data_IF_989760898341
#
_entry.id   IF_989760898341
#
_cell.length_a   1.000
_cell.length_b   1.000
_cell.length_c   1.000
_cell.angle_alpha   90.00
_cell.angle_beta   90.00
_cell.angle_gamma   90.00
#
_symmetry.space_group_name_H-M   'P 1'
#
loop_
_entity.id
_entity.type
_entity.pdbx_description
1 polymer ?
#
# COMPACT_ATOMS: atom_id res chain seq x y z
N UNK A 1 -2.90 -7.93 -10.06
CA UNK A 1 -2.54 -6.77 -10.85
C UNK A 1 -3.35 -7.03 -12.17
N UNK A 2 -3.22 -7.72 -13.25
CA UNK A 2 -4.09 -7.97 -13.90
C UNK A 2 -5.92 -7.75 -13.84
N UNK A 3 -6.17 -8.65 -13.14
CA UNK A 3 -7.75 -8.31 -12.96
C UNK A 3 -8.09 -6.81 -12.44
N UNK A 4 -7.18 -5.95 -12.05
CA UNK A 4 -7.78 -4.72 -11.89
C UNK A 4 -7.18 -3.92 -12.97
N UNK A 5 -6.55 -4.22 -14.10
CA UNK A 5 -5.83 -3.86 -15.57
C UNK A 5 -4.52 -2.78 -14.65
N UNK A 6 -4.00 -2.84 -13.87
CA UNK A 6 -2.69 -2.59 -13.60
C UNK A 6 -1.68 -3.02 -13.99
N UNK A 7 -0.38 -2.01 -14.42
CA UNK A 7 0.96 -2.25 -15.82
C UNK A 7 1.27 -3.18 -14.80
N UNK A 8 1.96 -4.41 -15.47
CA UNK A 8 2.51 -5.66 -15.26
C UNK A 8 4.03 -5.70 -16.43
N UNK A 9 4.66 -4.68 -15.80
CA UNK A 9 6.31 -4.68 -16.23
C UNK A 9 6.43 -6.28 -16.71
N UNK A 10 7.13 -6.86 -17.88
CA UNK A 10 7.87 -7.73 -18.04
C UNK A 10 8.76 -7.86 -18.71
N UNK A 11 9.69 -6.53 -19.07
CA UNK A 11 10.76 -6.37 -19.29
C UNK A 11 11.66 -6.92 -18.65
N UNK A 12 12.97 -7.82 -18.84
CA UNK A 12 14.44 -8.04 -17.91
C UNK A 12 14.85 -7.31 -16.99
N UNK A 13 14.94 -7.63 -15.58
CA UNK A 13 15.05 -6.97 -14.66
C UNK A 13 14.13 -5.71 -14.21
N UNK A 14 13.45 -5.63 -14.98
CA UNK A 14 11.70 -4.24 -14.46
C UNK A 14 11.46 -4.92 -13.76
N UNK A 15 10.93 -3.98 -12.33
CA UNK A 15 10.66 -4.55 -11.16
C UNK A 15 9.44 -3.84 -10.95
N UNK A 16 8.48 -5.01 -10.91
CA UNK A 16 7.11 -4.47 -10.04
C UNK A 16 7.31 -4.57 -8.30
N UNK A 17 7.14 -3.35 -7.65
CA UNK A 17 6.80 -3.07 -6.74
C UNK A 17 5.45 -2.88 -6.04
N UNK A 18 4.84 -3.90 -5.03
CA UNK A 18 4.18 -4.73 -4.72
C UNK A 18 3.76 -3.99 -2.86
N UNK A 19 3.45 -3.02 -2.66
CA UNK A 19 2.97 -3.37 -1.42
C UNK A 19 1.02 -4.16 -1.31
N UNK A 20 1.71 -4.67 -0.18
CA UNK A 20 0.30 -5.51 0.12
C UNK A 20 0.09 -5.48 2.08
N UNK A 21 -1.19 -4.23 1.57
CA UNK A 21 -1.87 -3.63 3.63
C UNK A 21 -2.23 -4.83 3.77
N UNK A 22 -2.26 -5.43 5.25
CA UNK A 22 -2.55 -6.42 5.94
C UNK A 22 -4.45 -5.66 6.06
N UNK A 23 -5.47 -7.51 6.11
CA UNK A 23 -6.85 -7.12 6.27
C UNK A 23 -7.15 -6.37 7.45
N UNK A 24 -6.39 -6.31 8.58
CA UNK A 24 -6.74 -6.23 9.82
C UNK A 24 -5.42 -4.96 10.34
N UNK A 25 -5.37 -4.08 9.85
CA UNK A 25 -4.13 -3.39 10.12
C UNK A 25 -3.93 -3.08 11.60
N UNK A 26 -2.89 -2.70 11.70
CA UNK A 26 -1.81 -2.62 12.96
C UNK A 26 -0.89 -1.72 13.26
N UNK A 27 -1.46 -0.47 13.37
CA UNK A 27 -0.18 0.77 13.11
C UNK A 27 1.15 0.97 14.24
N UNK A 28 0.80 -0.54 15.02
CA UNK A 28 2.33 -0.96 15.90
C UNK A 28 3.30 -1.87 15.45
N UNK A 29 2.95 -2.64 14.48
CA UNK A 29 3.50 -3.48 14.02
C UNK A 29 3.68 -4.14 12.43
N UNK A 30 4.86 -4.29 11.90
CA UNK A 30 5.05 -4.52 10.38
C UNK A 30 4.42 -5.67 10.15
N UNK A 31 3.25 -6.20 10.15
CA UNK A 31 2.34 -6.90 9.49
C UNK A 31 2.14 -7.09 7.75
N UNK A 32 2.60 -5.77 7.31
CA UNK A 32 2.74 -5.52 5.99
C UNK A 32 3.40 -6.77 4.82
N UNK A 33 3.23 -6.81 3.64
CA UNK A 33 4.31 -7.16 2.71
C UNK A 33 4.48 -6.26 1.63
N UNK A 34 5.91 -6.33 1.25
CA UNK A 34 6.07 -5.57 -0.19
C UNK A 34 6.80 -7.17 -0.82
N UNK A 35 6.24 -7.35 -2.06
CA UNK A 35 6.54 -8.23 -2.87
C UNK A 35 6.98 -7.06 -3.94
N UNK A 36 8.81 -8.38 -4.58
CA UNK A 36 9.02 -7.20 -5.63
C UNK A 36 9.65 -8.45 -6.29
N UNK A 37 9.19 -8.59 -7.80
CA UNK A 37 9.18 -9.54 -8.83
C UNK A 37 9.29 -9.07 -10.16
N UNK A 38 10.35 -9.46 -10.82
CA UNK A 38 10.38 -9.50 -12.13
C UNK A 38 10.85 -10.67 -13.44
N UNK A 39 11.48 -10.27 -14.42
CA UNK A 39 12.06 -11.50 -14.75
C UNK A 39 13.34 -11.26 -15.22
N UNK A 40 14.06 -12.26 -14.96
CA UNK A 40 15.38 -12.36 -15.17
C UNK A 40 16.07 -12.37 -16.89
N UNK A 41 17.30 -12.16 -17.04
CA UNK A 41 17.60 -11.89 -18.16
C UNK A 41 17.50 -13.29 -19.51
N UNK A 42 17.04 -14.49 -18.54
CA UNK A 42 16.20 -15.67 -19.47
C UNK A 42 14.79 -15.49 -20.06
N UNK A 43 13.97 -14.41 -19.16
CA UNK A 43 12.78 -14.07 -19.23
C UNK A 43 11.80 -14.94 -18.11
N UNK A 44 12.43 -15.48 -16.91
CA UNK A 44 11.68 -16.51 -15.75
C UNK A 44 11.39 -15.47 -14.78
N UNK A 45 10.57 -15.14 -14.30
CA UNK A 45 9.94 -14.71 -13.09
C UNK A 45 10.96 -15.01 -12.02
N UNK A 46 11.39 -14.28 -11.52
CA UNK A 46 12.21 -14.09 -10.01
C UNK A 46 11.43 -13.01 -9.25
N UNK A 47 11.16 -13.19 -7.68
CA UNK A 47 10.94 -12.75 -6.83
C UNK A 47 11.14 -12.19 -5.36
N UNK A 48 11.28 -11.49 -4.59
CA UNK A 48 11.50 -11.55 -3.15
C UNK A 48 10.14 -10.74 -2.32
N UNK A 49 9.87 -11.23 -1.54
CA UNK A 49 8.97 -10.83 -0.55
C UNK A 49 9.17 -10.45 1.01
N UNK A 50 9.26 -8.97 1.65
CA UNK A 50 10.07 -8.08 2.74
C UNK A 50 8.95 -8.09 3.62
N UNK A 51 8.82 -7.98 5.16
CA UNK A 51 8.32 -7.67 5.80
C UNK A 51 8.44 -5.87 6.00
N UNK A 52 7.04 -5.57 5.77
CA UNK A 52 7.39 -3.79 5.96
C UNK A 52 6.14 -3.24 6.89
N UNK A 53 5.58 -2.09 7.08
CA UNK A 53 4.30 -1.83 7.01
C UNK A 53 4.60 -0.45 5.92
N UNK A 54 2.60 -0.71 5.68
CA UNK A 54 2.14 0.62 4.61
C UNK A 54 1.43 1.71 5.58
N UNK A 55 1.29 1.36 6.77
CA UNK A 55 0.59 2.50 7.95
C UNK A 55 1.51 3.16 9.00
N UNK A 56 0.68 4.33 8.52
CA UNK A 56 1.61 4.87 9.70
C UNK A 56 1.22 4.90 11.05
N UNK A 57 1.99 4.84 11.97
CA UNK A 57 1.95 4.52 13.31
C UNK A 57 1.68 4.85 14.17
N UNK A 58 0.94 4.36 15.44
CA UNK A 58 0.06 4.92 16.39
C UNK A 58 0.83 6.43 17.08
N UNK A 59 1.91 6.60 16.97
CA UNK A 59 2.82 8.04 17.45
C UNK A 59 2.29 8.79 16.34
N UNK A 60 2.50 8.76 15.06
CA UNK A 60 1.53 9.82 14.01
C UNK A 60 0.47 10.18 14.09
N UNK A 61 -0.29 9.07 14.05
CA UNK A 61 -2.11 8.76 14.62
C UNK A 61 -2.44 9.32 15.32
N UNK A 62 -1.67 9.23 16.86
CA UNK A 62 -2.39 10.49 17.85
C UNK A 62 -1.80 11.87 18.02
N UNK A 63 -0.60 12.21 17.18
CA UNK A 63 -0.15 13.30 16.63
C UNK A 63 -0.78 13.97 16.02
N UNK A 64 -1.81 13.51 14.94
CA UNK A 64 -2.47 13.87 13.63
C UNK A 64 -1.67 14.60 12.97
N UNK A 65 -0.25 13.92 12.58
CA UNK A 65 0.41 14.11 11.49
C UNK A 65 1.97 14.34 11.72
N UNK A 66 2.81 14.36 10.93
CA UNK A 66 4.25 13.99 10.63
C UNK A 66 4.51 15.71 11.04
N UNK A 67 3.89 16.87 10.86
CA UNK A 67 4.83 18.38 10.97
C UNK A 67 4.16 18.58 12.20
N UNK A 68 2.46 18.81 11.87
CA UNK A 68 1.56 19.41 13.00
C UNK A 68 0.50 18.71 12.66
N UNK A 69 -0.27 18.58 13.95
CA UNK A 69 -1.45 18.03 14.48
C UNK A 69 -2.71 18.42 13.24
N UNK A 70 -3.00 19.71 13.08
CA UNK A 70 -3.26 19.82 11.95
C UNK A 70 -3.45 19.87 10.47
N UNK A 71 -2.66 18.55 9.46
CA UNK A 71 -2.37 18.38 8.02
C UNK A 71 -2.69 17.36 8.47
N UNK A 72 -3.36 16.41 9.39
CA UNK A 72 -3.75 14.82 9.09
C UNK A 72 -2.85 14.01 8.92
N UNK A 73 -2.91 12.78 8.88
CA UNK A 73 -1.98 11.97 8.75
C UNK A 73 -1.79 11.76 7.63
N UNK A 74 -1.28 10.85 6.99
CA UNK A 74 -1.12 10.57 5.30
C UNK A 74 -1.37 9.08 5.35
N UNK A 75 -2.34 8.80 4.62
CA UNK A 75 -2.81 7.22 4.62
C UNK A 75 -2.40 6.78 2.96
N UNK A 76 -1.67 6.28 2.32
CA UNK A 76 -1.44 5.89 1.18
C UNK A 76 -2.94 5.24 0.62
N UNK A 77 -3.95 5.42 -0.66
CA UNK A 77 -4.71 4.90 -0.89
C UNK A 77 -4.29 3.23 -2.02
N UNK A 78 -5.33 2.30 -1.95
CA UNK A 78 -5.00 1.34 -2.61
C UNK A 78 -5.11 2.09 -3.85
N UNK A 79 -4.12 1.56 -4.68
CA UNK A 79 -3.53 2.00 -6.33
C UNK A 79 -2.80 1.47 -7.15
N UNK A 80 -2.36 1.80 -7.92
CA UNK A 80 -1.09 1.69 -9.15
C UNK A 80 -0.47 3.55 -8.99
N UNK A 81 0.78 3.20 -8.80
CA UNK A 81 1.28 4.67 -8.85
C UNK A 81 1.89 4.61 -9.76
N UNK A 82 2.16 5.16 -11.11
CA UNK A 82 3.09 4.40 -12.16
C UNK A 82 4.07 6.23 -11.97
N UNK A 83 5.08 5.46 -11.96
CA UNK A 83 6.52 6.00 -12.16
C UNK A 83 6.56 7.70 -11.87
N UNK A 84 6.03 7.57 -9.97
CA UNK A 84 6.33 8.16 -9.05
C UNK A 84 7.26 8.47 -7.82
N UNK A 85 8.17 6.96 -7.72
CA UNK A 85 9.32 7.25 -6.83
C UNK A 85 10.63 7.32 -7.62
N UNK A 86 11.56 7.80 -6.71
CA UNK A 86 13.05 7.50 -7.69
C UNK A 86 14.23 7.35 -6.67
N UNK A 87 15.17 6.73 -7.36
CA UNK A 87 16.62 6.63 -6.32
C UNK A 87 16.85 7.88 -5.66
N UNK A 88 16.90 8.49 -4.15
CA UNK A 88 17.03 9.51 -3.66
C UNK A 88 17.57 9.32 -2.23
N UNK A 89 17.23 10.64 -1.87
CA UNK A 89 17.95 11.01 -0.09
C UNK A 89 16.76 10.40 1.19
N UNK A 90 16.63 9.79 1.70
CA UNK A 90 15.85 9.42 3.27
C UNK A 90 17.08 9.86 4.41
N UNK A 91 16.55 11.00 4.97
CA UNK A 91 17.38 11.18 6.25
C UNK A 91 19.28 10.98 6.18
N UNK A 92 19.87 10.90 4.94
CA UNK A 92 21.06 10.96 4.88
C UNK A 92 21.16 9.34 3.74
N UNK A 93 20.96 8.88 3.95
CA UNK A 93 21.03 6.90 3.31
C UNK A 93 20.17 7.03 2.12
N UNK A 94 20.57 6.09 0.80
CA UNK A 94 19.74 5.85 -0.41
C UNK A 94 18.55 5.28 -0.12
N UNK A 95 17.03 6.00 -0.68
CA UNK A 95 15.89 5.00 -0.86
C UNK A 95 15.16 5.18 -1.88
N UNK A 96 14.03 4.74 -2.15
CA UNK A 96 13.10 4.91 -2.72
C UNK A 96 12.14 6.30 -2.53
N UNK A 97 12.25 7.85 -2.59
CA UNK A 97 11.42 8.89 -2.71
C UNK A 97 10.44 9.18 -3.71
N UNK A 98 9.34 9.55 -2.83
CA UNK A 98 8.39 10.85 -3.62
C UNK A 98 8.80 11.77 -4.42
N UNK A 99 8.30 11.37 -6.04
CA UNK A 99 8.86 12.20 -7.15
C UNK A 99 8.18 13.37 -7.88
N UNK A 100 6.91 12.16 -7.66
CA UNK A 100 5.79 12.93 -8.34
C UNK A 100 4.48 13.19 -7.21
N UNK A 101 3.52 13.85 -7.62
CA UNK A 101 2.69 13.74 -6.75
C UNK A 101 1.57 12.36 -6.79
N UNK A 102 1.01 12.32 -5.64
CA UNK A 102 0.25 11.22 -4.95
C UNK A 102 -0.73 11.51 -4.09
N UNK A 103 -2.00 10.73 -4.60
CA UNK A 103 -3.32 11.52 -3.40
C UNK A 103 -3.05 10.72 -2.21
N UNK A 104 -3.08 11.13 -1.24
CA UNK A 104 -3.25 10.50 0.23
C UNK A 104 -4.80 10.87 1.09
N UNK A 105 -5.22 10.05 1.62
CA UNK A 105 -6.11 10.25 2.94
C UNK A 105 -5.45 11.04 3.90
N UNK A 106 -6.38 11.91 4.61
CA UNK A 106 -5.61 12.82 5.93
C UNK A 106 -6.68 12.41 6.87
N UNK A 107 -5.73 11.85 7.79
CA UNK A 107 -5.92 10.75 9.07
C UNK A 107 -6.60 12.18 9.97
N UNK A 108 -7.66 12.79 10.45
CA UNK A 108 -7.62 13.80 12.04
C UNK A 108 -8.06 13.24 12.83
N UNK A 109 -8.68 12.48 13.20
CA UNK A 109 -9.34 11.58 13.96
C UNK A 109 -8.09 11.52 15.58
N UNK A 110 -7.30 11.04 15.32
CA UNK A 110 -6.15 11.17 16.75
C UNK A 110 -6.32 9.85 17.22
N UNK A 111 -7.09 8.91 16.82
CA UNK A 111 -7.82 7.71 17.89
C UNK A 111 -6.82 6.60 17.87
N UNK A 112 -5.56 6.67 16.81
CA UNK A 112 -4.50 5.35 16.56
C UNK A 112 -5.08 4.56 15.55
N UNK A 113 -6.19 4.24 15.04
CA UNK A 113 -6.98 4.15 14.09
C UNK A 113 -6.88 4.71 12.78
N UNK A 114 -6.57 3.88 11.81
CA UNK A 114 -6.81 4.37 10.22
C UNK A 114 -7.87 4.80 9.79
N UNK A 115 -8.47 6.13 9.59
CA UNK A 115 -9.53 6.41 8.94
C UNK A 115 -8.82 6.53 6.86
N UNK A 116 -10.23 6.09 6.38
CA UNK A 116 -10.10 5.92 5.24
C UNK A 116 -11.27 7.49 4.35
N UNK A 117 -11.49 8.84 4.52
CA UNK A 117 -12.51 9.39 4.46
C UNK A 117 -12.35 10.02 2.97
N UNK A 118 -12.99 9.54 2.38
CA UNK A 118 -12.89 10.15 0.68
C UNK A 118 -12.63 11.86 0.80
N UNK A 119 -13.40 12.35 1.52
CA UNK A 119 -13.44 13.81 1.22
C UNK A 119 -12.12 14.82 1.78
N UNK A 120 -11.65 13.62 2.80
CA UNK A 120 -10.26 14.33 3.58
C UNK A 120 -9.18 13.51 1.97
N UNK A 121 -9.16 13.66 1.22
CA UNK A 121 -8.32 13.52 0.11
C UNK A 121 -7.57 14.68 -0.58
N UNK A 122 -6.27 14.59 -0.05
CA UNK A 122 -5.30 15.95 -0.86
C UNK A 122 -4.38 14.94 -2.03
N UNK A 123 -3.59 15.67 -2.75
CA UNK A 123 -2.92 15.17 -3.66
C UNK A 123 -1.51 16.18 -3.80
N UNK A 124 -0.40 15.65 -3.80
CA UNK A 124 1.01 16.46 -3.88
C UNK A 124 2.26 15.77 -3.68
N UNK A 125 3.12 16.59 -2.92
CA UNK A 125 4.26 16.01 -2.77
C UNK A 125 4.28 15.65 -1.13
N UNK A 126 3.87 14.36 -0.62
CA UNK A 126 3.93 14.16 0.73
C UNK A 126 5.07 13.57 1.53
N UNK A 127 5.91 13.14 0.56
CA UNK A 127 7.36 12.48 1.53
C UNK A 127 7.16 11.27 1.74
N UNK A 128 5.88 10.35 0.81
CA UNK A 128 5.67 9.05 0.93
C UNK A 128 7.18 8.08 0.82
N UNK A 129 7.82 7.73 1.30
CA UNK A 129 9.03 7.47 0.97
C UNK A 129 8.96 5.47 1.11
N UNK A 130 9.75 4.78 0.46
CA UNK A 130 9.96 3.37 0.64
C UNK A 130 11.38 3.22 1.36
N UNK A 131 11.54 3.03 2.66
CA UNK A 131 12.86 3.19 3.52
C UNK A 131 13.12 2.03 4.55
N UNK A 132 13.70 2.15 5.40
CA UNK A 132 14.25 1.16 6.44
C UNK A 132 13.76 2.07 8.06
N UNK A 133 13.43 1.18 8.91
CA UNK A 133 13.20 1.65 9.94
C UNK A 133 14.46 2.27 10.89
N UNK A 134 15.18 1.03 11.37
CA UNK A 134 17.01 1.19 11.99
C UNK A 134 17.85 0.80 11.00
N UNK A 135 18.93 1.23 11.13
CA UNK A 135 20.28 0.74 10.80
C UNK A 135 21.26 -0.47 11.26
N UNK A 136 21.63 -1.62 10.20
CA UNK A 136 22.03 -2.54 11.05
C UNK A 136 21.25 -3.63 11.66
N UNK A 137 21.97 -4.72 12.38
CA UNK A 137 20.76 -5.95 12.50
C UNK A 137 21.66 -7.47 11.88
N UNK A 138 21.10 -8.26 12.24
CA UNK A 138 21.21 -9.38 11.67
C UNK A 138 20.72 -9.48 9.98
N UNK A 139 21.15 -10.24 9.23
CA UNK A 139 21.03 -10.96 8.20
C UNK A 139 20.33 -12.61 7.93
N UNK A 140 18.96 -12.43 9.02
CA UNK A 140 18.51 -13.32 9.68
C UNK A 140 16.90 -13.62 8.88
N UNK A 141 16.61 -12.23 8.21
CA UNK A 141 15.16 -11.46 7.70
C UNK A 141 14.35 -11.38 9.34
N UNK A 142 14.72 -11.88 10.13
CA UNK A 142 14.05 -10.91 11.13
C UNK A 142 14.06 -9.37 11.53
N UNK A 143 13.11 -8.79 12.05
CA UNK A 143 12.82 -7.21 12.59
C UNK A 143 14.39 -6.62 12.93
N UNK A 144 15.01 -5.61 12.73
CA UNK A 144 15.82 -4.81 13.82
C UNK A 144 14.53 -4.22 14.89
N UNK A 145 13.87 -4.31 14.99
CA UNK A 145 13.02 -3.26 15.58
C UNK A 145 11.37 -4.40 15.53
N UNK A 146 10.54 -4.50 16.61
CA UNK A 146 9.25 -5.54 16.47
C UNK A 146 8.37 -4.22 15.79
N UNK A 147 8.59 -2.97 16.40
CA UNK A 147 7.63 -1.97 16.36
C UNK A 147 7.83 -1.02 15.38
N UNK A 148 6.77 -0.05 14.89
CA UNK A 148 6.95 1.19 13.90
C UNK A 148 7.61 1.89 14.72
N UNK A 149 7.15 2.26 15.72
CA UNK A 149 7.71 3.29 16.32
C UNK A 149 7.50 5.06 15.74
N UNK A 150 8.52 5.56 15.53
CA UNK A 150 8.75 7.05 14.62
C UNK A 150 8.75 7.10 13.50
N UNK A 151 8.93 5.74 12.99
CA UNK A 151 9.69 5.47 11.54
C UNK A 151 8.67 5.35 10.20
N UNK A 152 7.74 5.59 10.18
CA UNK A 152 6.29 5.37 9.36
C UNK A 152 5.14 6.64 9.93
N UNK A 153 5.09 7.91 9.54
CA UNK A 153 4.06 8.95 9.08
C UNK A 153 3.09 8.72 8.03
N UNK A 154 3.24 7.43 7.21
CA UNK A 154 2.53 7.21 5.72
C UNK A 154 3.44 6.65 4.82
N UNK A 155 4.84 6.52 5.33
CA UNK A 155 6.04 6.18 3.98
C UNK A 155 5.76 4.40 4.26
N UNK A 156 6.01 3.48 3.55
CA UNK A 156 6.64 2.12 3.04
C UNK A 156 7.84 1.69 4.28
N UNK A 157 8.16 1.26 5.09
CA UNK A 157 9.13 0.75 5.84
C UNK A 157 9.45 -0.47 5.76
N UNK A 158 10.51 -1.22 5.66
CA UNK A 158 10.78 -1.96 5.90
C UNK A 158 11.49 -2.56 7.37
N UNK A 159 10.91 -3.72 8.22
CA UNK A 159 12.06 -4.36 9.29
C UNK A 159 12.76 -4.40 9.72
N UNK A 160 13.56 -5.28 8.58
CA UNK A 160 14.73 -5.46 8.48
C UNK A 160 15.50 -4.56 7.34
N UNK A 161 16.58 -4.06 7.89
CA UNK A 161 18.03 -3.75 7.16
C UNK A 161 18.67 -4.64 6.12
N UNK A 162 18.77 -5.72 5.82
CA UNK A 162 19.37 -6.76 4.94
C UNK A 162 18.47 -6.63 3.87
N UNK A 163 16.93 -6.82 4.38
CA UNK A 163 16.03 -6.89 3.31
C UNK A 163 15.96 -5.93 2.81
N UNK A 164 16.15 -4.63 3.44
CA UNK A 164 16.30 -2.97 2.49
C UNK A 164 17.69 -2.75 1.96
N UNK A 165 18.20 -3.88 2.33
CA UNK A 165 19.30 -3.32 1.16
C UNK A 165 19.53 -4.49 -0.13
N UNK A 166 19.23 -5.49 -0.17
CA UNK A 166 18.60 -6.31 -0.69
C UNK A 166 17.44 -5.90 -2.03
N UNK A 167 16.20 -5.35 -1.26
CA UNK A 167 15.87 -4.52 -2.05
C UNK A 167 16.01 -2.98 -2.91
N UNK A 168 17.32 -2.30 -2.58
CA UNK A 168 17.90 -1.59 -3.03
C UNK A 168 19.05 -1.91 -4.21
N UNK A 169 19.25 -2.98 -3.86
CA UNK A 169 20.38 -3.49 -4.63
C UNK A 169 19.55 -4.54 -6.05
N UNK A 170 18.56 -4.62 -5.98
CA UNK A 170 17.28 -4.84 -6.97
C UNK A 170 16.90 -3.46 -7.96
N UNK A 171 16.71 -2.13 -7.06
CA UNK A 171 16.27 -0.88 -7.64
C UNK A 171 17.52 -0.65 -8.43
N UNK A 172 19.03 -0.28 -7.93
CA UNK A 172 20.22 0.28 -8.49
C UNK A 172 20.38 -0.81 -9.59
N UNK A 173 19.64 -2.10 -9.64
CA UNK A 173 20.20 -3.13 -10.88
C UNK A 173 19.15 -2.57 -11.83
N UNK A 174 18.52 -2.12 -11.94
CA UNK A 174 17.34 -1.81 -12.42
C UNK A 174 17.52 -0.28 -13.05
N UNK A 175 18.04 0.22 -12.38
CA UNK A 175 18.92 1.39 -13.02
C UNK A 175 19.87 1.45 -13.80
N UNK A 176 20.84 0.81 -13.51
CA UNK A 176 21.99 0.06 -14.00
C UNK A 176 21.51 0.02 -15.30
N UNK A 177 20.46 -0.97 -15.95
CA UNK A 177 19.97 -1.23 -17.51
C UNK A 177 19.32 0.23 -18.10
N UNK A 178 18.28 1.07 -17.12
CA UNK A 178 17.42 1.61 -17.51
C UNK A 178 17.72 2.91 -17.52
N UNK A 179 18.58 3.45 -16.87
CA UNK A 179 18.63 4.54 -16.34
C UNK A 179 18.32 5.24 -15.10
N UNK A 180 18.15 5.68 -14.62
CA UNK A 180 17.38 6.60 -13.10
C UNK A 180 16.10 6.58 -13.57
N UNK A 181 15.25 5.98 -14.12
CA UNK A 181 13.95 6.18 -14.38
C UNK A 181 13.33 6.01 -13.31
N UNK A 182 12.14 6.88 -12.88
CA UNK A 182 11.03 6.48 -11.96
C UNK A 182 11.01 5.37 -11.46
N UNK A 183 10.30 4.41 -10.93
CA UNK A 183 9.82 3.46 -10.21
C UNK A 183 8.43 3.57 -10.25
N UNK A 184 7.20 2.49 -10.32
CA UNK A 184 6.47 2.16 -10.01
C UNK A 184 6.09 1.44 -8.87
N UNK A 185 5.16 2.37 -7.65
CA UNK A 185 4.69 1.43 -6.86
C UNK A 185 3.13 0.76 -6.50
N UNK A 186 2.82 -0.29 -6.60
CA UNK A 186 1.11 -0.37 -5.84
C UNK A 186 0.82 -1.13 -5.05
N UNK A 187 0.24 -0.37 -4.37
CA UNK A 187 -0.70 -1.09 -3.20
C UNK A 187 -2.08 -1.53 -3.43
N UNK A 188 -1.87 -2.58 -2.81
CA UNK A 188 -3.14 -3.47 -2.45
C UNK A 188 -3.66 -3.64 -1.23
N UNK A 189 -4.68 -3.10 -0.62
CA UNK A 189 -5.50 -3.30 0.64
C UNK A 189 -6.37 -3.94 0.95
N UNK A 190 -6.11 -5.26 1.54
CA UNK A 190 -6.84 -6.40 1.54
C UNK A 190 -8.38 -6.00 2.10
N UNK A 191 -8.19 -4.78 3.34
CA UNK A 191 -9.34 -4.55 4.11
C UNK A 191 -10.49 -3.69 3.35
N UNK A 192 -9.99 -2.93 2.52
CA UNK A 192 -10.73 -1.95 1.84
C UNK A 192 -11.43 -2.89 0.85
N UNK A 193 -10.97 -3.61 -0.22
CA UNK A 193 -11.21 -4.85 -0.74
C UNK A 193 -12.62 -5.56 -0.41
N UNK A 194 -12.08 -6.16 1.24
CA UNK A 194 -13.17 -7.15 1.77
C UNK A 194 -14.13 -6.05 2.38
N UNK A 195 -14.36 -5.12 2.49
CA UNK A 195 -15.33 -4.06 2.85
C UNK A 195 -16.14 -4.12 1.66
N UNK A 196 -15.58 -3.44 0.08
CA UNK A 196 -16.51 -3.54 -0.73
C UNK A 196 -17.02 -4.09 -1.50
N UNK A 197 -16.18 -5.64 -1.23
CA UNK A 197 -17.30 -7.22 -1.66
C UNK A 197 -18.51 -7.48 -0.87
N UNK A 198 -18.19 -7.20 0.51
CA UNK A 198 -19.26 -7.67 1.54
C UNK A 198 -20.22 -6.71 1.36
N UNK A 199 -20.40 -5.39 1.50
CA UNK A 199 -21.28 -4.60 1.23
C UNK A 199 -21.66 -4.59 -0.36
N UNK A 200 -21.30 -4.72 -1.71
CA UNK A 200 -21.92 -5.18 -2.92
C UNK A 200 -22.42 -6.74 -3.00
N UNK A 201 -22.01 -7.61 -1.93
CA UNK A 201 -22.91 -8.86 -1.87
C UNK A 201 -23.86 -8.59 -1.05
N UNK A 202 -24.05 -7.99 0.19
CA UNK A 202 -25.18 -7.13 1.17
C UNK A 202 -26.30 -6.68 -0.25
N UNK A 203 -25.95 -5.96 -0.74
CA UNK A 203 -26.85 -5.10 -1.66
C UNK A 203 -27.56 -5.40 -2.79
N UNK A 204 -26.63 -6.15 -3.27
CA UNK A 204 -26.90 -7.42 -4.36
C UNK A 204 -27.80 -8.58 -4.12
N UNK A 205 -27.47 -9.05 -2.75
CA UNK A 205 -28.57 -10.24 -2.11
C UNK A 205 -29.91 -9.28 -1.35
N UNK A 206 -29.74 -8.14 -0.86
CA UNK A 206 -31.36 -7.29 -1.22
C UNK A 206 -32.05 -7.03 -2.39
N UNK A 207 -31.46 -6.82 -3.16
CA UNK A 207 -31.87 -6.42 -4.64
C UNK A 207 -32.66 -7.40 -5.30
N UNK A 208 -31.79 -8.89 -4.98
CA UNK A 208 -32.65 -10.19 -5.51
C UNK A 208 -33.84 -10.47 -4.73
N UNK A 209 -33.15 -9.84 -3.07
CA UNK A 209 -34.72 -10.29 -2.55
C UNK A 209 -36.04 -9.72 -2.68
N UNK A 210 -35.86 -8.37 -3.20
CA UNK A 210 -36.57 -7.70 -3.60
C UNK A 210 -37.43 -7.91 -4.82
N UNK A 211 -36.90 -8.26 -5.44
CA UNK A 211 -37.41 -8.58 -7.12
C UNK A 211 -38.21 -9.79 -6.46
N UNK A 212 -37.15 -11.21 -5.90
CA UNK A 212 -38.30 -11.98 -5.57
C UNK A 212 -39.58 -11.90 -4.83
N UNK A 213 -39.59 -11.26 -4.25
CA UNK A 213 -40.96 -10.59 -3.16
C UNK A 213 -42.22 -9.67 -4.26
N UNK A 214 -41.35 -9.33 -4.92
CA UNK A 214 -42.30 -8.24 -5.99
C UNK A 214 -42.49 -8.91 -7.01
N UNK A 215 -42.17 -10.22 -7.44
CA UNK A 215 -42.42 -11.17 -8.59
C UNK A 215 -43.80 -12.53 -7.57
N UNK A 216 -43.22 -12.93 -6.45
CA UNK A 216 -44.40 -13.69 -5.38
C UNK A 216 -45.48 -12.38 -5.46
N UNK A 217 -45.31 -11.37 -5.23
CA UNK A 217 -46.79 -11.00 -4.75
C UNK A 217 -47.49 -10.61 -6.20
N UNK A 218 -46.70 -10.17 -7.86
CA UNK A 218 -47.69 -10.49 -8.87
C UNK A 218 -48.11 -11.18 -9.11
N UNK A 219 -47.17 -12.29 -8.68
CA UNK A 219 -48.11 -13.91 -8.84
C UNK A 219 -49.64 -14.36 -8.05
N UNK A 220 -49.17 -13.95 -6.78
CA UNK A 220 -50.81 -13.88 -6.17
C UNK A 220 -51.37 -13.03 -6.74
N UNK A 221 -51.12 -11.60 -7.05
CA UNK A 221 -52.40 -11.20 -7.74
C UNK A 221 -52.73 -11.86 -9.10
N UNK A 222 -52.31 -12.31 -9.34
CA UNK A 222 -52.58 -13.14 -10.88
C UNK A 222 -53.41 -13.89 -11.04
N UNK A 223 -53.13 -14.93 -9.42
CA UNK A 223 -54.14 -16.14 -9.05
C UNK A 223 -55.24 -15.80 -8.47
N UNK A 224 -55.44 -14.47 -7.95
CA UNK A 224 -57.18 -14.07 -7.26
C UNK A 224 -57.75 -13.41 -8.10
N UNK A 225 -57.65 -12.88 -9.46
CA UNK A 225 -58.07 -12.81 -10.81
C UNK A 225 -58.72 -14.32 -11.70
#
# INVERSE_FOLDING_TARGET
MKAKSYILYTEPYQLNIVGVRNKNTNPIKFDDKLNVFWKDGSGKWEGRQYAITTDPSTVYLERGGFVTAGTGTAILPNGQYVDTWRIGTHRGYKALVQAKDICVYRDYDRNAFLDFNIEDKTCGLYGINIHRAISGGADDGEGNTSEIGDYSAGCQVFQNYYCFQDFLGLVEKQKGIYGNKYFTYTLFDKWLQNKFYVKRATYGFLILVGLAFLGYGLYLMKKTK
#
